data_IF_051680226240
#
_entry.id   IF_051680226240
#
_cell.length_a   1.000
_cell.length_b   1.000
_cell.length_c   1.000
_cell.angle_alpha   90.00
_cell.angle_beta   90.00
_cell.angle_gamma   90.00
#
_symmetry.space_group_name_H-M   'P 1'
#
loop_
_entity.id
_entity.type
_entity.pdbx_description
1 polymer ?
#
# COMPACT_ATOMS: atom_id res chain seq x y z
N UNK A 1 13.89 10.71 7.32
CA UNK A 1 12.96 11.55 8.09
C UNK A 1 13.37 12.20 9.29
N UNK A 2 13.52 13.46 9.71
CA UNK A 2 14.84 13.88 10.32
C UNK A 2 14.01 13.77 12.12
N UNK A 3 12.85 13.30 12.46
CA UNK A 3 12.11 12.84 13.37
C UNK A 3 12.99 11.65 14.05
N UNK A 4 13.28 10.94 12.65
CA UNK A 4 13.64 9.47 13.18
C UNK A 4 15.33 9.46 13.73
N UNK A 5 15.88 10.49 13.53
CA UNK A 5 16.94 11.00 13.80
C UNK A 5 17.26 11.52 15.24
N UNK A 6 16.19 12.48 15.66
CA UNK A 6 16.28 13.20 16.19
C UNK A 6 15.75 12.78 17.75
N UNK A 7 14.73 11.36 17.17
CA UNK A 7 13.74 10.34 18.59
C UNK A 7 14.92 9.42 19.10
N UNK A 8 15.90 8.98 18.41
CA UNK A 8 16.94 8.62 18.65
C UNK A 8 17.76 9.43 20.10
N UNK A 9 17.66 10.21 19.36
CA UNK A 9 19.08 11.37 20.00
C UNK A 9 18.20 11.65 21.34
N UNK A 10 16.97 12.17 21.20
CA UNK A 10 16.29 13.05 22.48
C UNK A 10 15.20 11.83 23.20
N UNK A 11 15.13 10.53 22.83
CA UNK A 11 14.19 10.11 23.11
C UNK A 11 12.61 10.31 22.65
N UNK A 12 11.44 9.83 23.09
CA UNK A 12 10.17 9.46 22.63
C UNK A 12 9.26 10.93 23.47
N UNK A 13 7.98 10.90 22.29
CA UNK A 13 7.14 12.25 23.10
C UNK A 13 7.26 12.78 24.09
N UNK A 14 7.28 14.60 24.49
CA UNK A 14 7.49 15.20 25.18
C UNK A 14 9.28 15.86 25.96
N UNK A 15 10.08 15.59 24.95
CA UNK A 15 11.28 16.87 25.23
C UNK A 15 11.37 17.85 24.22
N UNK A 16 11.28 19.30 25.26
CA UNK A 16 10.89 20.62 24.30
C UNK A 16 11.89 20.70 23.27
N UNK A 17 13.36 20.15 23.38
CA UNK A 17 14.39 20.14 22.45
C UNK A 17 14.15 19.51 20.78
N UNK A 18 12.73 18.53 21.24
CA UNK A 18 12.86 17.88 19.92
C UNK A 18 11.69 18.56 19.19
N UNK A 19 11.10 18.94 19.45
CA UNK A 19 9.72 19.89 19.27
C UNK A 19 10.65 21.06 18.68
N UNK A 20 11.17 21.77 19.51
CA UNK A 20 12.09 23.39 18.54
C UNK A 20 12.66 22.32 17.28
N UNK A 21 13.60 21.73 17.79
CA UNK A 21 14.13 20.85 16.32
C UNK A 21 13.43 20.41 15.44
N UNK A 22 11.93 19.93 15.51
CA UNK A 22 10.87 19.76 14.63
C UNK A 22 10.06 20.57 13.70
N UNK A 23 10.01 21.94 14.92
CA UNK A 23 9.40 23.14 14.28
C UNK A 23 10.50 23.70 13.35
N UNK A 24 11.78 24.06 13.53
CA UNK A 24 12.79 24.44 12.63
C UNK A 24 12.93 23.95 11.85
N UNK A 25 12.98 22.53 11.76
CA UNK A 25 13.27 21.94 10.17
C UNK A 25 12.24 21.88 9.53
N UNK A 26 11.26 22.17 10.24
CA UNK A 26 10.00 22.71 9.14
C UNK A 26 9.25 21.44 8.54
N UNK A 27 9.46 20.44 9.66
CA UNK A 27 9.23 18.97 9.36
C UNK A 27 7.49 18.51 9.37
N UNK A 28 6.84 19.66 10.02
CA UNK A 28 5.22 19.24 9.57
C UNK A 28 4.77 19.64 8.59
N UNK A 29 5.46 20.80 7.88
CA UNK A 29 5.05 21.24 6.26
C UNK A 29 5.86 20.08 5.41
N UNK A 30 6.97 19.90 6.01
CA UNK A 30 7.76 18.61 4.75
C UNK A 30 6.51 17.26 5.22
N UNK A 31 5.91 17.00 5.97
CA UNK A 31 5.26 15.81 5.89
C UNK A 31 3.84 15.91 5.43
N UNK A 32 3.01 16.92 5.02
CA UNK A 32 2.20 17.82 4.72
C UNK A 32 2.31 17.70 3.25
N UNK A 33 3.23 18.05 2.78
CA UNK A 33 3.32 18.74 1.58
C UNK A 33 3.81 17.06 0.66
N UNK A 34 4.61 16.38 1.17
CA UNK A 34 4.47 14.63 1.00
C UNK A 34 3.52 14.17 0.67
N UNK A 35 2.49 14.40 1.52
CA UNK A 35 1.46 13.38 1.43
C UNK A 35 0.37 14.00 0.16
N UNK A 36 0.13 15.41 -0.04
CA UNK A 36 0.11 15.95 -0.90
C UNK A 36 -0.09 15.37 -2.26
N UNK A 37 1.28 15.39 -2.36
CA UNK A 37 2.19 15.21 -3.44
C UNK A 37 1.80 13.63 -3.81
N UNK A 38 1.77 12.35 -2.98
CA UNK A 38 1.72 11.38 -3.41
C UNK A 38 0.61 11.29 -3.65
N UNK A 39 -0.61 12.15 -3.42
CA UNK A 39 -1.92 12.26 -3.18
C UNK A 39 -2.48 12.34 -4.52
N UNK A 40 -2.11 13.57 -5.33
CA UNK A 40 -1.66 14.22 -6.57
C UNK A 40 -1.14 12.96 -7.45
N UNK A 41 -0.19 12.60 -7.28
CA UNK A 41 0.34 11.35 -8.13
C UNK A 41 -0.43 10.09 -8.26
N UNK A 42 -1.02 9.64 -7.10
CA UNK A 42 -2.17 8.77 -7.06
C UNK A 42 -2.84 8.91 -8.06
N UNK A 43 -3.58 10.14 -8.22
CA UNK A 43 -4.87 10.46 -9.08
C UNK A 43 -4.42 11.15 -10.76
N UNK A 44 -3.08 11.32 -10.62
CA UNK A 44 -2.29 11.48 -11.77
C UNK A 44 -2.06 10.38 -13.23
N UNK A 45 -1.67 9.23 -12.06
CA UNK A 45 -1.75 7.69 -12.29
C UNK A 45 -3.26 7.42 -13.29
N UNK A 46 -3.96 7.51 -12.22
CA UNK A 46 -5.83 6.98 -12.70
C UNK A 46 -6.62 8.16 -13.90
N UNK A 47 -5.76 7.95 -15.12
CA UNK A 47 -6.15 8.96 -16.10
C UNK A 47 -8.04 8.20 -16.40
N UNK A 48 -8.14 6.98 -16.61
CA UNK A 48 -9.49 6.43 -16.83
C UNK A 48 -9.51 4.91 -16.46
N UNK A 49 -10.56 5.49 -14.75
CA UNK A 49 -10.65 3.76 -14.15
C UNK A 49 -10.47 4.28 -12.62
N UNK A 50 -11.33 3.15 -11.72
CA UNK A 50 -11.13 3.39 -10.48
C UNK A 50 -10.19 3.23 -9.74
N UNK A 51 -10.28 3.67 -7.97
CA UNK A 51 -9.30 3.39 -6.98
C UNK A 51 -9.44 2.47 -6.10
N UNK A 52 -9.29 1.17 -6.12
CA UNK A 52 -9.48 0.18 -5.53
C UNK A 52 -8.66 0.62 -3.80
N UNK A 53 -9.35 1.22 -2.68
CA UNK A 53 -8.38 0.93 -1.47
C UNK A 53 -8.38 0.07 -0.59
N UNK A 54 -7.67 -0.05 0.47
CA UNK A 54 -7.93 -0.86 1.72
C UNK A 54 -9.07 -0.41 2.58
N UNK A 55 -9.85 -0.89 3.42
CA UNK A 55 -10.48 -0.03 4.65
C UNK A 55 -9.92 -0.06 5.50
N UNK A 56 -9.00 1.05 6.12
CA UNK A 56 -8.45 1.27 7.25
C UNK A 56 -9.38 1.66 8.32
N UNK A 57 -9.94 0.58 9.35
CA UNK A 57 -10.25 1.32 10.58
C UNK A 57 -9.78 2.72 11.62
N UNK A 58 -10.67 3.13 12.07
CA UNK A 58 -10.60 4.83 12.47
C UNK A 58 -9.03 3.98 13.75
N UNK A 59 -9.08 3.07 14.30
CA UNK A 59 -8.09 2.39 15.51
C UNK A 59 -7.26 1.23 14.58
N UNK A 60 -7.00 1.48 13.30
CA UNK A 60 -5.98 0.85 12.54
C UNK A 60 -4.98 0.26 13.27
N UNK A 61 -3.98 1.70 13.59
CA UNK A 61 -3.05 1.37 14.10
C UNK A 61 -2.87 0.74 15.76
N UNK A 62 -3.68 1.59 16.39
CA UNK A 62 -3.81 0.91 17.77
C UNK A 62 -4.05 -0.44 17.76
N UNK A 63 -4.64 -1.16 17.10
CA UNK A 63 -4.79 -2.70 16.77
C UNK A 63 -3.87 -3.63 16.31
N UNK A 64 -3.16 -2.47 15.43
CA UNK A 64 -1.74 -3.44 15.24
C UNK A 64 -0.66 -3.48 16.16
N UNK A 65 -0.29 -2.68 17.03
CA UNK A 65 0.33 -2.54 18.54
C UNK A 65 -0.15 -3.44 18.69
N UNK A 66 -1.36 -3.70 19.49
CA UNK A 66 -2.21 -4.48 20.50
C UNK A 66 -1.96 -6.26 19.73
N UNK A 67 -2.35 -6.52 18.64
CA UNK A 67 -2.11 -7.57 18.01
C UNK A 67 -0.84 -8.32 18.18
N UNK A 68 0.43 -7.31 17.48
CA UNK A 68 1.57 -7.59 17.00
C UNK A 68 2.65 -7.80 18.39
N UNK A 69 1.96 -6.80 19.48
CA UNK A 69 2.92 -6.65 20.58
C UNK A 69 3.67 -5.69 20.16
N UNK A 70 3.90 -4.67 19.48
CA UNK A 70 4.50 -3.93 18.75
C UNK A 70 4.99 -2.83 19.84
N UNK A 71 6.51 -2.66 20.48
CA UNK A 71 6.69 -1.94 21.57
C UNK A 71 7.24 -0.49 20.97
N UNK A 72 7.66 0.50 22.29
CA UNK A 72 9.04 1.13 21.88
C UNK A 72 9.02 1.84 20.81
N UNK A 73 9.84 2.56 20.35
CA UNK A 73 10.07 3.47 19.02
C UNK A 73 9.12 2.90 17.89
N UNK A 74 8.72 1.33 17.58
CA UNK A 74 8.17 1.08 16.33
C UNK A 74 6.84 1.08 16.77
N UNK A 75 6.23 1.21 17.91
CA UNK A 75 4.91 1.38 17.61
C UNK A 75 4.74 2.82 17.66
N UNK A 76 5.69 3.88 18.15
CA UNK A 76 5.70 5.28 18.44
C UNK A 76 5.59 5.35 16.49
N UNK A 77 6.63 4.70 16.09
CA UNK A 77 6.58 5.02 14.17
C UNK A 77 5.50 4.75 13.69
N UNK A 78 4.69 3.86 14.02
CA UNK A 78 3.43 3.42 13.66
C UNK A 78 2.28 4.16 13.69
N UNK A 79 2.13 5.16 15.05
CA UNK A 79 0.97 5.78 15.34
C UNK A 79 1.70 7.59 14.23
N UNK A 80 3.07 7.55 13.83
CA UNK A 80 3.40 8.62 13.62
C UNK A 80 3.43 8.52 11.99
N UNK A 81 3.02 7.35 10.86
CA UNK A 81 2.64 6.59 10.29
C UNK A 81 1.79 7.59 8.98
N UNK A 82 1.19 8.38 9.64
CA UNK A 82 -0.31 8.92 8.97
C UNK A 82 -1.01 8.26 8.09
N UNK A 83 -1.12 7.01 7.92
CA UNK A 83 -1.52 5.95 6.93
C UNK A 83 -2.99 6.48 6.45
N UNK A 84 -4.05 6.35 7.35
CA UNK A 84 -5.49 7.27 7.32
C UNK A 84 -5.19 8.45 6.71
N UNK A 85 -4.35 9.54 7.28
CA UNK A 85 -4.71 10.77 6.59
C UNK A 85 -4.35 10.91 5.04
N UNK A 86 -3.21 9.68 4.69
CA UNK A 86 -3.22 10.04 3.30
C UNK A 86 -3.88 9.41 2.79
N UNK A 87 -5.01 8.15 3.04
CA UNK A 87 -5.94 7.50 2.42
C UNK A 87 -7.02 8.45 2.52
N UNK A 88 -7.40 9.73 3.36
CA UNK A 88 -8.00 10.19 3.21
C UNK A 88 -8.05 11.49 2.27
N UNK A 89 -6.46 12.03 2.25
CA UNK A 89 -6.14 13.09 1.54
C UNK A 89 -6.26 12.92 0.15
N UNK A 90 -6.36 11.17 -0.59
CA UNK A 90 -6.24 10.51 -1.92
C UNK A 90 -7.79 10.52 -1.61
N UNK A 91 -8.78 10.01 -1.08
CA UNK A 91 -10.40 10.41 -1.21
C UNK A 91 -10.73 11.45 -1.48
N UNK A 92 -10.36 12.62 -1.09
CA UNK A 92 -10.61 13.73 -1.02
C UNK A 92 -10.41 14.39 -2.30
N UNK A 93 -9.32 14.12 -2.81
CA UNK A 93 -8.38 14.52 -4.47
C UNK A 93 -9.28 13.86 -5.49
N UNK A 94 -9.93 12.29 -5.44
CA UNK A 94 -10.15 11.65 -6.25
C UNK A 94 -11.39 12.14 -6.57
N UNK A 95 -12.60 12.82 -5.61
CA UNK A 95 -13.67 13.35 -5.40
C UNK A 95 -13.84 14.20 -5.74
N UNK A 96 -12.89 15.31 -5.97
CA UNK A 96 -12.46 16.59 -6.55
C UNK A 96 -12.36 16.58 -8.00
N UNK A 97 -11.72 15.20 -8.12
CA UNK A 97 -11.49 14.68 -9.45
C UNK A 97 -12.70 14.08 -10.49
N UNK A 98 -14.07 14.10 -9.63
CA UNK A 98 -14.71 12.88 -10.09
C UNK A 98 -14.41 11.04 -10.47
N UNK A 99 -13.15 10.82 -9.99
CA UNK A 99 -12.40 9.38 -10.29
C UNK A 99 -13.06 8.62 -9.15
N UNK A 100 -14.02 7.26 -9.67
CA UNK A 100 -14.80 6.96 -8.87
C UNK A 100 -13.55 6.10 -7.70
N UNK A 101 -13.96 5.77 -6.80
CA UNK A 101 -13.09 5.01 -5.61
C UNK A 101 -14.00 3.71 -4.99
N UNK A 102 -13.92 2.74 -4.26
CA UNK A 102 -13.87 1.65 -3.54
C UNK A 102 -12.97 1.48 -2.54
N UNK A 103 -13.78 1.03 -1.02
CA UNK A 103 -13.17 0.72 0.15
C UNK A 103 -13.09 -0.63 0.57
N UNK A 104 -12.00 -1.61 0.25
CA UNK A 104 -12.63 -2.71 0.36
C UNK A 104 -11.73 -3.19 1.58
N UNK A 105 -12.34 -4.49 2.29
CA UNK A 105 -11.81 -4.77 3.34
C UNK A 105 -10.34 -5.68 3.87
N UNK A 106 -9.20 -5.35 4.06
CA UNK A 106 -7.98 -5.74 4.05
C UNK A 106 -7.74 -7.37 4.71
N UNK A 107 -9.10 -7.94 5.46
CA UNK A 107 -8.76 -9.11 5.76
C UNK A 107 -8.10 -10.43 4.71
N UNK A 108 -7.05 -11.01 5.27
CA UNK A 108 -6.27 -11.95 4.09
C UNK A 108 -5.40 -11.49 2.58
N UNK A 109 -5.44 -10.12 2.48
CA UNK A 109 -5.07 -9.81 1.65
C UNK A 109 -3.28 -9.89 1.00
N UNK A 110 -2.54 -9.62 2.06
CA UNK A 110 -1.27 -9.98 2.21
C UNK A 110 -0.43 -11.11 2.41
N UNK A 111 -1.50 -12.33 2.38
CA UNK A 111 -0.84 -13.84 3.07
C UNK A 111 -0.87 -14.76 1.69
N UNK A 112 -2.40 -14.77 1.29
CA UNK A 112 -2.37 -15.58 -0.06
C UNK A 112 -2.24 -15.04 -1.42
N UNK A 113 -2.05 -16.46 -1.83
CA UNK A 113 -1.47 -16.85 -3.38
C UNK A 113 -2.14 -16.03 -4.27
N UNK A 114 -2.06 -14.93 -5.01
CA UNK A 114 -2.87 -14.59 -6.44
C UNK A 114 -3.52 -15.71 -7.20
N UNK A 115 -2.95 -16.72 -7.56
CA UNK A 115 -3.07 -17.46 -8.23
C UNK A 115 -3.87 -18.77 -8.12
N UNK A 116 -3.29 -18.99 -6.80
CA UNK A 116 -4.01 -20.27 -6.77
C UNK A 116 -4.59 -20.34 -4.98
N UNK A 117 -4.76 -19.03 -4.82
CA UNK A 117 -5.02 -18.89 -3.38
C UNK A 117 -4.38 -19.70 -1.60
N UNK A 118 -3.66 -20.53 -2.40
CA UNK A 118 -2.70 -20.98 -1.00
C UNK A 118 -2.12 -19.93 -0.63
N UNK A 119 -1.53 -20.47 1.12
CA UNK A 119 -1.11 -19.57 1.66
C UNK A 119 0.22 -19.76 1.02
N UNK A 120 0.83 -17.95 1.21
CA UNK A 120 1.93 -17.75 0.73
C UNK A 120 3.13 -18.09 2.22
N UNK A 121 4.51 -18.52 1.81
CA UNK A 121 5.22 -18.48 2.85
C UNK A 121 6.45 -16.98 2.74
N UNK A 122 7.09 -16.92 3.77
CA UNK A 122 8.34 -15.81 3.47
C UNK A 122 9.85 -16.60 3.02
N UNK A 123 10.44 -15.88 2.00
CA UNK A 123 11.63 -16.54 1.12
C UNK A 123 12.58 -16.17 2.51
N UNK A 124 13.26 -15.14 2.68
CA UNK A 124 14.03 -14.49 3.56
C UNK A 124 14.20 -15.01 4.87
N UNK A 125 13.19 -16.17 5.62
CA UNK A 125 12.71 -16.11 6.76
C UNK A 125 11.72 -15.31 8.02
N UNK A 126 12.40 -13.94 7.62
CA UNK A 126 11.44 -12.95 8.23
C UNK A 126 10.16 -12.07 7.22
N UNK A 127 9.41 -12.29 7.61
CA UNK A 127 7.80 -11.30 7.32
C UNK A 127 7.75 -10.26 7.38
N UNK A 128 9.04 -9.52 8.39
CA UNK A 128 8.93 -8.02 8.77
C UNK A 128 10.05 -7.69 7.93
N UNK A 129 9.81 -6.11 7.36
CA UNK A 129 10.45 -5.71 6.58
C UNK A 129 12.09 -4.76 7.53
N UNK A 130 13.01 -5.33 6.77
CA UNK A 130 14.46 -4.87 7.43
C UNK A 130 14.97 -3.72 6.37
N UNK A 131 14.45 -2.71 6.85
CA UNK A 131 15.05 -1.47 6.14
C UNK A 131 14.09 -1.09 5.08
N UNK A 132 15.01 -1.03 3.85
CA UNK A 132 14.56 -0.82 2.05
C UNK A 132 14.11 -1.97 1.53
N UNK A 133 14.09 -3.27 2.92
CA UNK A 133 14.72 -4.80 1.72
C UNK A 133 12.91 -5.27 1.16
N UNK A 134 12.85 -5.96 0.19
CA UNK A 134 11.92 -6.26 -0.48
C UNK A 134 11.45 -7.76 0.61
N UNK A 135 9.84 -7.59 1.02
CA UNK A 135 8.97 -9.26 1.63
C UNK A 135 8.70 -9.70 0.72
N UNK A 136 9.92 -10.40 -0.24
CA UNK A 136 9.25 -11.34 -0.95
C UNK A 136 8.68 -12.81 -0.30
N UNK A 137 7.23 -13.15 -0.77
CA UNK A 137 6.66 -14.19 -0.68
C UNK A 137 6.45 -15.25 -1.45
N UNK A 138 6.49 -16.35 -1.10
CA UNK A 138 6.83 -17.33 -2.33
C UNK A 138 5.10 -18.53 -2.13
N UNK A 139 4.94 -18.91 -2.91
CA UNK A 139 3.47 -19.72 -3.31
C UNK A 139 4.28 -20.70 -3.00
N UNK A 140 3.97 -22.22 -1.91
CA UNK A 140 4.54 -23.63 -1.90
C UNK A 140 3.71 -24.41 -3.67
N UNK A 141 2.63 -24.36 -3.61
CA UNK A 141 1.88 -24.99 -4.40
C UNK A 141 2.21 -24.68 -5.73
N UNK A 142 1.76 -23.37 -6.08
CA UNK A 142 2.33 -22.64 -7.63
C UNK A 142 3.71 -22.24 -7.92
N UNK A 143 4.51 -22.06 -7.11
CA UNK A 143 5.92 -21.33 -7.33
C UNK A 143 5.84 -20.07 -7.46
N UNK A 144 4.73 -19.20 -7.38
CA UNK A 144 4.13 -17.88 -7.80
C UNK A 144 5.25 -16.96 -6.45
N UNK A 145 6.13 -16.02 -7.04
CA UNK A 145 6.86 -15.14 -5.95
C UNK A 145 6.87 -13.92 -6.30
N UNK A 146 6.76 -12.90 -5.50
CA UNK A 146 6.81 -11.25 -5.48
C UNK A 146 7.16 -10.70 -4.06
N UNK A 147 6.86 -9.59 -4.06
CA UNK A 147 6.82 -8.74 -2.80
C UNK A 147 5.39 -8.71 -2.40
N UNK A 148 5.35 -8.89 -0.99
CA UNK A 148 4.36 -8.69 -0.21
C UNK A 148 3.34 -7.46 -0.45
N UNK A 149 3.68 -6.66 -0.69
CA UNK A 149 2.83 -5.23 -0.85
C UNK A 149 2.07 -5.34 -2.18
N UNK A 150 2.85 -5.56 -3.23
CA UNK A 150 2.56 -5.94 -4.68
C UNK A 150 1.12 -7.06 -4.50
N UNK A 151 1.18 -8.61 -3.96
CA UNK A 151 0.50 -9.58 -3.37
C UNK A 151 -0.68 -8.26 -3.28
N UNK A 152 -0.41 -8.31 -1.86
CA UNK A 152 -1.29 -7.23 -1.17
C UNK A 152 -2.84 -6.21 -2.18
N UNK A 153 -1.87 -5.86 -2.95
CA UNK A 153 -2.60 -4.48 -3.87
C UNK A 153 -3.15 -5.65 -5.05
N UNK A 154 -2.87 -6.59 -5.32
CA UNK A 154 -3.17 -7.77 -6.61
C UNK A 154 -4.60 -8.03 -5.94
N UNK A 155 -4.72 -8.70 -4.69
CA UNK A 155 -5.56 -9.19 -4.02
C UNK A 155 -6.89 -8.18 -3.75
N UNK A 156 -6.56 -7.16 -3.46
CA UNK A 156 -7.42 -6.35 -3.42
C UNK A 156 -7.79 -6.51 -4.57
N UNK A 157 -7.49 -5.80 -5.57
CA UNK A 157 -8.20 -5.64 -6.63
C UNK A 157 -8.78 -7.06 -7.07
N UNK A 158 -8.82 -8.00 -7.12
CA UNK A 158 -8.99 -9.30 -7.01
C UNK A 158 -10.61 -9.46 -6.23
N UNK A 159 -10.48 -9.11 -5.11
CA UNK A 159 -11.53 -9.51 -4.27
C UNK A 159 -12.69 -8.26 -4.57
N UNK A 160 -12.30 -6.94 -5.01
CA UNK A 160 -13.68 -5.91 -5.78
C UNK A 160 -13.94 -6.73 -6.84
N UNK A 161 -13.08 -7.35 -7.56
CA UNK A 161 -14.08 -8.38 -8.86
C UNK A 161 -14.91 -9.62 -8.73
N UNK A 162 -14.18 -9.95 -7.63
CA UNK A 162 -15.19 -11.31 -7.22
C UNK A 162 -16.61 -10.86 -6.51
N UNK A 163 -16.08 -9.71 -5.86
CA UNK A 163 -17.69 -9.09 -4.64
C UNK A 163 -18.59 -8.92 -5.58
N UNK A 164 -18.28 -8.11 -6.91
CA UNK A 164 -19.11 -7.79 -7.85
C UNK A 164 -19.76 -8.77 -8.49
N UNK A 165 -19.54 -9.67 -8.40
CA UNK A 165 -20.30 -10.85 -9.03
C UNK A 165 -21.52 -11.27 -8.33
N UNK A 166 -22.49 -10.53 -7.76
CA UNK A 166 -23.06 -10.41 -8.77
C UNK A 166 -23.83 -8.97 -9.52
N UNK A 167 -23.30 -8.70 -10.24
CA UNK A 167 -23.86 -7.53 -11.03
C UNK A 167 -23.95 -7.98 -12.56
N UNK A 168 -25.53 -7.94 -13.04
CA UNK A 168 -24.93 -8.95 -14.89
C UNK A 168 -24.59 -7.00 -15.87
N UNK A 169 -23.40 -6.90 -15.48
CA UNK A 169 -22.89 -6.34 -16.81
C UNK A 169 -22.65 -7.28 -18.15
N UNK A 170 -24.18 -7.36 -18.93
CA UNK A 170 -24.28 -7.94 -19.74
C UNK A 170 -23.02 -7.94 -20.75
N UNK A 171 -22.69 -8.97 -21.04
CA UNK A 171 -22.58 -9.85 -22.20
C UNK A 171 -21.41 -10.96 -22.27
N UNK A 172 -21.78 -11.64 -23.22
CA UNK A 172 -21.97 -12.72 -23.45
C UNK A 172 -19.99 -13.30 -23.20
N UNK A 173 -20.39 -14.73 -22.55
CA UNK A 173 -18.60 -15.61 -22.97
C UNK A 173 -17.91 -15.63 -22.01
N UNK A 174 -18.19 -17.28 -20.97
CA UNK A 174 -17.42 -17.88 -20.89
C UNK A 174 -15.67 -17.41 -21.39
N UNK A 175 -15.08 -16.71 -20.55
CA UNK A 175 -13.36 -16.75 -20.68
C UNK A 175 -12.79 -16.23 -19.45
N UNK A 176 -12.22 -17.07 -19.19
CA UNK A 176 -10.76 -16.61 -18.16
C UNK A 176 -10.31 -15.44 -18.16
N UNK A 177 -10.90 -14.68 -17.19
CA UNK A 177 -10.11 -13.35 -16.56
C UNK A 177 -8.65 -13.22 -17.35
N UNK A 178 -7.88 -13.44 -18.11
CA UNK A 178 -6.31 -12.69 -18.01
C UNK A 178 -6.48 -11.51 -18.18
N UNK A 179 -6.44 -10.95 -16.65
CA UNK A 179 -5.95 -9.90 -16.76
C UNK A 179 -4.36 -9.42 -16.41
N UNK A 180 -3.87 -8.64 -17.57
CA UNK A 180 -2.50 -7.88 -17.69
C UNK A 180 -2.13 -7.74 -16.44
N UNK A 181 -1.84 -8.07 -15.21
CA UNK A 181 -1.28 -6.86 -14.09
C UNK A 181 -0.32 -6.14 -14.52
N UNK A 182 -0.43 -5.26 -15.07
CA UNK A 182 0.86 -4.17 -15.21
C UNK A 182 1.31 -3.54 -13.52
N UNK A 183 2.37 -3.95 -12.81
CA UNK A 183 2.80 -3.42 -11.67
C UNK A 183 4.06 -2.56 -12.52
N UNK A 184 3.43 -0.65 -12.14
CA UNK A 184 4.72 0.15 -12.51
C UNK A 184 5.77 0.15 -11.07
N UNK A 185 7.10 -0.91 -11.17
CA UNK A 185 7.72 -0.36 -10.17
C UNK A 185 8.31 0.87 -10.38
N UNK A 186 8.21 2.03 -9.43
CA UNK A 186 8.78 2.98 -9.51
C UNK A 186 10.52 2.97 -8.84
N UNK A 187 11.48 2.88 -9.26
CA UNK A 187 12.41 2.72 -8.66
C UNK A 187 12.98 4.10 -8.64
N UNK A 188 13.52 4.71 -7.34
CA UNK A 188 14.09 5.70 -7.29
C UNK A 188 15.35 6.01 -8.34
N UNK A 189 15.13 7.37 -8.94
CA UNK A 189 16.11 8.11 -10.17
C UNK A 189 16.39 7.08 -11.59
N UNK A 190 15.32 6.49 -12.01
CA UNK A 190 15.08 6.33 -13.59
C UNK A 190 13.77 6.05 -13.64
N UNK A 191 13.13 6.93 -14.83
CA UNK A 191 12.03 7.65 -15.73
C UNK A 191 11.10 5.82 -15.83
N UNK A 192 10.05 5.81 -15.40
CA UNK A 192 9.47 4.87 -15.43
C UNK A 192 8.96 3.82 -16.99
N UNK A 193 10.05 3.15 -17.11
CA UNK A 193 9.78 2.70 -18.54
C UNK A 193 9.11 1.73 -18.58
N UNK A 194 7.37 1.64 -19.24
CA UNK A 194 6.76 0.41 -19.54
C UNK A 194 7.52 -0.77 -20.34
N UNK A 195 7.58 -1.95 -19.61
CA UNK A 195 8.06 -2.96 -20.34
C UNK A 195 7.25 -3.87 -21.05
N UNK A 196 6.65 -3.42 -22.19
CA UNK A 196 5.42 -3.78 -23.17
C UNK A 196 6.03 -4.50 -24.16
N UNK A 197 5.70 -5.94 -23.33
CA UNK A 197 5.75 -7.20 -23.86
C UNK A 197 4.33 -7.05 -25.20
N UNK A 198 4.76 -7.23 -26.86
CA UNK A 198 4.17 -7.20 -27.72
C UNK A 198 3.42 -8.39 -27.42
N UNK A 199 2.43 -9.00 -27.72
CA UNK A 199 1.74 -10.20 -27.92
C UNK A 199 1.69 -10.58 -29.27
N UNK A 200 2.42 -11.75 -29.45
CA UNK A 200 2.54 -12.94 -31.07
C UNK A 200 1.32 -13.32 -30.63
N UNK A 201 0.17 -12.79 -31.72
CA UNK A 201 -1.25 -14.51 -31.87
C UNK A 201 -0.86 -14.78 -32.80
N UNK A 202 -1.36 -16.04 -32.49
CA UNK A 202 -1.31 -17.05 -33.10
C UNK A 202 -2.42 -17.95 -33.17
#
# INVERSE_FOLDING_TARGET
MIQRRWSKTYGVVGNRMLEVALRKLREGRVKTDLKRKLAKTVVEIVKDGAVILEDLPKEFQDRVIEKNGVKGLDAHRLKQSSMRRVQKLIIEKLSEQCVPYVLVNPAHTSSVCPRCNSKLVPVTGNAQRNGWKPRIMKCPNCGFMHDRDVIGAVNIVRKYLLDMSPVPLGSKGVHDLHVEWSVTTVNHGEEAQPILARPTVT
#
